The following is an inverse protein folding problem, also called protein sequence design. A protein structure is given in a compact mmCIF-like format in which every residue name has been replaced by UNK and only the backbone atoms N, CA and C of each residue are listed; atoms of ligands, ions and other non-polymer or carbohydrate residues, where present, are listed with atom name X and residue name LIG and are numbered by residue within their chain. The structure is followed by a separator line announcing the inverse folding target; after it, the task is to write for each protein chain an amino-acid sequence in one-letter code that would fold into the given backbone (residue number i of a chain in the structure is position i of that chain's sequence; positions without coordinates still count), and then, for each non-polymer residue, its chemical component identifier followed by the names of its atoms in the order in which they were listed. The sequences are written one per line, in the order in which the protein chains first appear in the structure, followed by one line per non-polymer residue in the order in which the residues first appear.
data_IF_106685357696
#
_entry.id   IF_106685357696
#
_cell.length_a   1.000
_cell.length_b   1.000
_cell.length_c   1.000
_cell.angle_alpha   90.00
_cell.angle_beta   90.00
_cell.angle_gamma   90.00
#
_symmetry.space_group_name_H-M   'P 1'
#
loop_
_entity.id
_entity.type
_entity.pdbx_description
1 polymer ?
#
# COMPACT_ATOMS: atom_id res chain seq x y z
N UNK A 1 73.11 -80.43 -36.88
CA UNK A 1 72.08 -79.66 -37.29
C UNK A 1 71.68 -79.21 -36.08
N UNK A 2 71.87 -78.55 -35.53
CA UNK A 2 71.40 -78.57 -33.82
C UNK A 2 71.45 -77.33 -33.04
N UNK A 3 71.54 -75.74 -33.96
CA UNK A 3 72.28 -74.35 -33.33
C UNK A 3 71.03 -74.34 -33.26
N UNK A 4 70.32 -74.14 -34.65
CA UNK A 4 69.15 -73.26 -35.04
C UNK A 4 67.92 -73.60 -33.94
N UNK A 5 67.56 -74.41 -34.10
CA UNK A 5 66.54 -75.30 -32.99
C UNK A 5 66.09 -74.32 -31.39
N UNK A 6 67.34 -74.70 -30.82
CA UNK A 6 67.98 -73.65 -29.18
C UNK A 6 67.42 -72.32 -29.51
N UNK A 7 68.36 -71.69 -30.56
CA UNK A 7 68.31 -70.10 -30.92
C UNK A 7 66.51 -69.78 -31.00
N UNK A 8 66.12 -70.48 -31.65
CA UNK A 8 64.57 -70.41 -31.90
C UNK A 8 63.45 -70.46 -30.70
N UNK A 9 64.06 -71.40 -29.71
CA UNK A 9 63.12 -71.70 -28.24
C UNK A 9 63.82 -70.84 -27.53
N UNK A 10 64.98 -70.22 -27.36
CA UNK A 10 65.53 -69.01 -27.04
C UNK A 10 64.62 -67.89 -26.64
N UNK A 11 64.87 -67.67 -28.47
CA UNK A 11 64.30 -66.44 -29.05
C UNK A 11 62.24 -66.08 -28.83
N UNK A 12 61.82 -67.42 -28.95
CA UNK A 12 60.39 -67.32 -27.71
C UNK A 12 60.29 -67.25 -27.11
N UNK A 13 61.02 -67.80 -26.24
CA UNK A 13 60.83 -67.80 -24.42
C UNK A 13 61.14 -65.77 -24.35
N UNK A 14 62.16 -65.73 -24.54
CA UNK A 14 62.54 -63.53 -24.79
C UNK A 14 61.60 -63.20 -24.96
N UNK A 15 60.86 -63.46 -26.88
CA UNK A 15 59.56 -62.73 -27.20
C UNK A 15 58.72 -62.38 -26.22
N UNK A 16 58.38 -63.97 -25.83
CA UNK A 16 56.84 -64.12 -24.83
C UNK A 16 56.78 -63.36 -23.75
N UNK A 17 58.02 -63.36 -22.90
CA UNK A 17 58.54 -62.49 -21.87
C UNK A 17 59.04 -61.28 -21.58
N UNK A 18 59.05 -60.43 -22.87
CA UNK A 18 59.55 -59.17 -23.57
C UNK A 18 57.94 -58.93 -23.73
N UNK A 19 57.02 -59.36 -24.25
CA UNK A 19 55.46 -58.94 -24.57
C UNK A 19 54.81 -59.12 -23.18
N UNK A 20 54.79 -60.23 -22.32
CA UNK A 20 54.43 -60.12 -21.12
C UNK A 20 54.61 -58.83 -20.03
N UNK A 21 55.87 -58.24 -19.93
CA UNK A 21 56.37 -57.18 -19.21
C UNK A 21 56.22 -56.04 -20.12
N UNK A 22 56.53 -55.60 -21.74
CA UNK A 22 55.70 -54.79 -22.30
C UNK A 22 53.82 -54.96 -21.96
N UNK A 23 53.01 -55.96 -21.94
CA UNK A 23 51.92 -55.82 -21.74
C UNK A 23 51.50 -55.18 -20.35
N UNK A 24 52.41 -55.47 -19.34
CA UNK A 24 52.24 -55.08 -17.80
C UNK A 24 52.73 -54.02 -17.36
N UNK A 25 53.32 -53.34 -18.27
CA UNK A 25 53.89 -51.69 -18.05
C UNK A 25 53.11 -51.20 -18.88
N UNK A 26 52.16 -51.54 -19.73
CA UNK A 26 51.32 -50.34 -20.52
C UNK A 26 50.09 -50.35 -19.80
N UNK A 27 49.61 -51.40 -19.40
CA UNK A 27 48.36 -51.67 -18.03
C UNK A 27 48.72 -50.58 -16.72
N UNK A 28 49.86 -50.87 -16.67
CA UNK A 28 50.62 -49.85 -15.51
C UNK A 28 50.47 -48.46 -15.57
N UNK A 29 51.09 -48.13 -16.99
CA UNK A 29 50.93 -47.47 -17.50
C UNK A 29 49.18 -46.15 -17.71
N UNK A 30 48.58 -46.97 -18.08
CA UNK A 30 46.82 -47.02 -18.22
C UNK A 30 46.25 -46.62 -17.22
N UNK A 31 46.83 -47.50 -16.26
CA UNK A 31 45.68 -47.40 -14.52
C UNK A 31 46.55 -45.80 -14.03
N UNK A 32 47.77 -45.88 -13.85
CA UNK A 32 48.00 -44.53 -13.16
C UNK A 32 47.47 -43.28 -14.19
N UNK A 33 47.44 -43.44 -15.66
CA UNK A 33 46.79 -42.00 -16.30
C UNK A 33 44.96 -42.38 -15.68
N UNK A 34 44.51 -43.24 -15.60
CA UNK A 34 43.30 -43.32 -15.02
C UNK A 34 42.89 -43.06 -13.59
N UNK A 35 43.75 -43.39 -12.79
CA UNK A 35 43.97 -42.97 -11.41
C UNK A 35 44.35 -40.96 -11.27
N UNK A 36 45.27 -40.70 -11.83
CA UNK A 36 45.33 -39.05 -11.73
C UNK A 36 44.10 -38.38 -12.67
N UNK A 37 43.58 -39.30 -13.46
CA UNK A 37 42.43 -38.41 -14.01
C UNK A 37 40.72 -38.63 -12.70
N UNK A 38 40.95 -40.04 -12.44
CA UNK A 38 40.02 -40.56 -11.17
C UNK A 38 40.09 -39.03 -10.30
N UNK A 39 41.16 -38.91 -9.60
CA UNK A 39 41.84 -38.19 -8.81
C UNK A 39 41.25 -36.52 -8.80
N UNK A 40 41.60 -36.26 -10.02
CA UNK A 40 41.18 -34.88 -10.81
C UNK A 40 39.74 -34.71 -10.56
N UNK A 41 38.86 -35.67 -11.29
CA UNK A 41 37.38 -35.69 -11.56
C UNK A 41 36.76 -35.73 -9.94
N UNK A 42 37.95 -36.08 -9.04
CA UNK A 42 36.65 -36.16 -7.72
C UNK A 42 37.28 -34.70 -6.78
N UNK A 43 38.39 -34.12 -7.28
CA UNK A 43 38.36 -32.79 -6.85
C UNK A 43 37.64 -31.55 -7.57
N UNK A 44 37.47 -31.90 -8.47
CA UNK A 44 36.17 -31.00 -9.42
C UNK A 44 35.07 -31.02 -9.27
N UNK A 45 34.55 -32.42 -8.83
CA UNK A 45 32.90 -32.83 -7.83
C UNK A 45 33.13 -32.50 -6.74
N UNK A 46 33.74 -32.23 -5.86
CA UNK A 46 34.11 -31.55 -4.53
C UNK A 46 33.83 -30.07 -4.63
N UNK A 47 34.76 -29.62 -5.51
CA UNK A 47 35.02 -27.87 -5.94
C UNK A 47 33.38 -27.29 -6.27
N UNK A 48 32.78 -28.37 -7.26
CA UNK A 48 31.68 -27.71 -8.00
C UNK A 48 30.36 -28.06 -7.03
N UNK A 49 30.62 -29.42 -6.08
CA UNK A 49 29.63 -29.51 -5.16
C UNK A 49 29.47 -27.96 -3.66
N UNK A 50 30.78 -27.76 -3.35
CA UNK A 50 30.82 -26.53 -2.62
C UNK A 50 30.29 -25.16 -2.58
N UNK A 51 30.82 -24.99 -4.34
CA UNK A 51 30.64 -23.82 -5.12
C UNK A 51 28.92 -23.66 -5.25
N UNK A 52 28.23 -24.96 -5.35
CA UNK A 52 27.00 -25.25 -5.86
C UNK A 52 26.13 -25.10 -3.96
N UNK A 53 26.61 -25.41 -3.34
CA UNK A 53 25.81 -25.39 -1.72
C UNK A 53 26.12 -23.65 -1.41
N UNK A 54 27.41 -23.03 -1.66
CA UNK A 54 27.59 -21.58 -1.03
C UNK A 54 26.50 -21.07 -2.34
N UNK A 55 26.21 -20.86 -3.58
CA UNK A 55 25.27 -20.64 -4.32
C UNK A 55 24.01 -20.90 -3.78
N UNK A 56 23.58 -21.77 -3.27
CA UNK A 56 22.62 -22.06 -2.75
C UNK A 56 21.91 -21.63 -1.71
N UNK A 57 22.88 -21.58 -0.44
CA UNK A 57 22.76 -20.37 0.62
C UNK A 57 23.11 -19.43 0.69
N UNK A 58 23.65 -18.57 -0.92
CA UNK A 58 23.52 -17.34 -0.82
C UNK A 58 22.00 -16.93 -1.52
N UNK A 59 21.41 -17.87 -2.56
CA UNK A 59 19.85 -17.40 -2.74
C UNK A 59 18.96 -17.96 -1.77
N UNK A 60 19.49 -18.50 -0.93
CA UNK A 60 18.01 -19.05 0.35
C UNK A 60 18.55 -17.77 0.96
N UNK A 61 19.51 -17.13 1.51
CA UNK A 61 19.40 -16.01 2.37
C UNK A 61 18.10 -15.15 1.71
N UNK A 62 19.45 -14.64 0.04
CA UNK A 62 18.70 -13.52 -0.21
C UNK A 62 17.02 -13.58 -0.82
N UNK A 63 16.45 -14.59 -0.79
CA UNK A 63 15.27 -15.23 -0.99
C UNK A 63 14.48 -15.04 0.38
N UNK A 64 15.14 -15.04 1.57
CA UNK A 64 14.19 -15.29 2.85
C UNK A 64 14.48 -13.73 2.95
N UNK A 65 15.40 -12.74 2.86
CA UNK A 65 14.87 -11.33 2.67
C UNK A 65 14.37 -11.08 2.04
N UNK A 66 14.15 -11.12 0.84
CA UNK A 66 13.18 -10.92 -0.12
C UNK A 66 11.85 -10.97 0.61
N UNK A 67 11.18 -12.18 0.59
CA UNK A 67 10.35 -13.00 1.67
C UNK A 67 9.93 -12.18 2.69
N UNK A 68 10.99 -12.07 3.45
CA UNK A 68 10.72 -10.69 4.48
C UNK A 68 10.44 -9.54 4.25
N UNK A 69 11.01 -8.71 3.35
CA UNK A 69 10.74 -7.25 2.76
C UNK A 69 9.28 -7.41 1.85
N UNK A 70 8.56 -8.49 1.29
CA UNK A 70 7.73 -8.55 0.58
C UNK A 70 6.50 -8.53 2.18
N UNK A 71 6.75 -9.27 2.57
CA UNK A 71 5.63 -9.63 3.73
C UNK A 71 5.63 -8.60 4.87
N UNK A 72 6.47 -7.97 5.24
CA UNK A 72 5.99 -6.44 5.39
C UNK A 72 5.79 -5.53 4.66
N UNK A 73 5.77 -5.13 3.49
CA UNK A 73 5.05 -4.58 2.43
C UNK A 73 3.69 -5.27 2.98
N UNK A 74 3.23 -6.30 2.81
CA UNK A 74 1.54 -6.82 2.79
C UNK A 74 1.54 -6.57 4.06
N UNK A 75 2.09 -6.83 5.46
CA UNK A 75 1.33 -6.12 6.58
C UNK A 75 1.01 -4.62 6.54
N UNK A 76 2.10 -3.76 6.26
CA UNK A 76 1.99 -2.27 6.22
C UNK A 76 0.92 -2.31 5.71
N UNK A 77 0.31 -2.55 4.43
CA UNK A 77 -0.52 -2.65 3.19
C UNK A 77 -2.16 -3.10 3.78
N UNK A 78 -1.78 -3.81 4.95
CA UNK A 78 -3.11 -4.66 5.30
C UNK A 78 -3.53 -3.59 6.54
N UNK A 79 -2.48 -3.34 7.51
CA UNK A 79 -3.08 -2.27 7.93
C UNK A 79 -3.29 -0.58 7.94
N UNK A 80 -2.96 -0.71 6.37
CA UNK A 80 -3.16 0.65 6.10
C UNK A 80 -4.77 0.58 5.26
N UNK A 81 -4.89 -0.54 4.63
CA UNK A 81 -6.10 -0.48 4.26
C UNK A 81 -7.28 -1.06 5.32
N UNK A 82 -6.80 -1.77 6.46
CA UNK A 82 -8.20 -1.40 7.59
C UNK A 82 -8.30 0.19 7.87
N UNK A 83 -7.09 0.96 8.40
CA UNK A 83 -7.47 2.36 8.32
C UNK A 83 -8.32 3.06 7.41
N UNK A 84 -8.19 2.71 5.73
CA UNK A 84 -8.77 3.20 5.04
C UNK A 84 -10.53 3.18 5.29
N UNK A 85 -10.85 1.69 5.71
CA UNK A 85 -12.17 1.33 5.83
C UNK A 85 -12.61 1.60 6.99
N UNK A 86 -11.94 2.04 8.08
CA UNK A 86 -12.41 2.73 9.66
C UNK A 86 -12.88 4.47 9.05
N UNK A 87 -12.24 4.96 8.16
CA UNK A 87 -11.81 6.47 8.00
C UNK A 87 -13.36 6.69 6.91
N UNK A 88 -13.11 5.68 5.84
CA UNK A 88 -14.20 5.55 4.58
C UNK A 88 -15.50 5.55 5.23
N UNK A 89 -15.80 4.46 6.07
CA UNK A 89 -16.87 4.16 6.59
C UNK A 89 -17.43 5.14 8.26
N UNK A 90 -16.67 5.69 8.70
CA UNK A 90 -16.82 7.07 9.48
C UNK A 90 -17.57 8.44 8.21
N UNK A 91 -16.55 8.34 7.46
CA UNK A 91 -16.86 9.80 6.49
C UNK A 91 -18.02 9.38 5.94
N UNK A 92 -18.82 8.07 5.32
CA UNK A 92 -19.84 8.13 4.66
C UNK A 92 -21.57 7.96 5.92
N UNK A 93 -20.91 7.79 7.12
CA UNK A 93 -21.68 7.39 8.34
C UNK A 93 -22.09 9.06 8.53
N UNK A 94 -21.34 10.10 8.53
CA UNK A 94 -21.11 11.45 8.55
C UNK A 94 -21.96 11.87 7.41
N UNK A 95 -21.67 11.66 6.29
CA UNK A 95 -22.54 11.91 5.04
C UNK A 95 -24.11 11.63 5.23
N UNK A 96 -24.06 10.25 5.23
CA UNK A 96 -25.45 10.08 5.95
C UNK A 96 -26.54 10.50 6.50
N UNK A 97 -25.66 11.18 8.13
CA UNK A 97 -26.37 12.24 8.78
C UNK A 97 -26.76 13.68 8.19
N UNK A 98 -25.82 13.96 7.73
CA UNK A 98 -25.96 15.25 7.24
C UNK A 98 -27.37 15.36 6.38
N UNK A 99 -26.86 14.61 5.26
CA UNK A 99 -28.12 14.09 3.84
C UNK A 99 -29.53 14.22 5.03
N UNK A 100 -29.68 13.37 6.07
CA UNK A 100 -30.76 13.41 6.93
C UNK A 100 -31.03 15.09 7.54
N UNK A 101 -30.26 15.41 8.34
CA UNK A 101 -30.08 16.95 9.15
C UNK A 101 -31.06 17.97 7.68
N UNK A 102 -29.94 17.73 5.99
CA UNK A 102 -31.15 18.27 5.03
C UNK A 102 -32.32 18.59 4.83
N UNK A 103 -32.49 17.30 4.51
CA UNK A 103 -33.91 17.02 4.64
C UNK A 103 -34.67 17.75 5.37
N UNK A 104 -34.59 17.84 6.84
CA UNK A 104 -34.95 18.80 7.51
C UNK A 104 -35.21 19.97 7.01
N UNK A 105 -33.81 20.96 6.98
CA UNK A 105 -33.18 22.20 6.58
C UNK A 105 -34.50 21.97 4.71
N UNK A 106 -34.50 21.59 4.20
CA UNK A 106 -35.08 21.72 2.59
C UNK A 106 -36.68 21.43 3.05
N UNK A 107 -37.35 20.90 3.91
CA UNK A 107 -38.39 21.64 4.27
C UNK A 107 -39.05 22.89 4.77
N UNK A 108 -38.03 23.45 5.82
CA UNK A 108 -38.32 24.76 6.25
C UNK A 108 -39.00 25.73 5.11
N UNK A 109 -38.74 25.97 4.22
CA UNK A 109 -39.67 26.69 3.18
C UNK A 109 -40.82 26.50 2.91
N UNK A 110 -41.20 25.53 2.60
CA UNK A 110 -42.70 24.30 2.49
C UNK A 110 -44.31 25.20 3.11
N UNK A 111 -43.31 25.22 4.81
CA UNK A 111 -44.28 25.44 5.95
C UNK A 111 -44.61 26.70 5.70
N UNK A 112 -45.39 27.16 5.05
CA UNK A 112 -46.38 28.03 5.61
C UNK A 112 -47.90 28.63 6.18
N UNK A 113 -47.81 29.21 6.61
CA UNK A 113 -49.40 29.04 6.97
C UNK A 113 -51.23 29.36 6.28
N UNK A 114 -51.96 29.46 6.43
CA UNK A 114 -53.27 29.25 5.16
C UNK A 114 -53.13 30.77 4.75
N UNK A 115 -52.29 31.89 5.51
CA UNK A 115 -52.09 33.14 4.81
C UNK A 115 -51.07 33.83 3.75
N UNK A 116 -50.20 32.28 3.85
CA UNK A 116 -49.00 32.19 2.68
C UNK A 116 -47.65 32.88 4.15
N UNK A 117 -48.22 33.32 5.30
CA UNK A 117 -46.95 33.61 6.19
C UNK A 117 -45.94 32.71 6.34
N UNK A 118 -44.79 32.04 6.89
CA UNK A 118 -43.76 31.45 7.27
C UNK A 118 -44.89 30.89 8.73
N UNK A 119 -44.72 29.73 8.80
CA UNK A 119 -45.47 29.18 9.89
C UNK A 119 -43.89 29.15 11.20
N UNK A 120 -43.97 30.19 11.65
CA UNK A 120 -42.61 29.95 12.80
C UNK A 120 -42.37 28.86 12.94
N UNK A 121 -43.06 28.43 13.77
CA UNK A 121 -43.24 27.18 15.08
C UNK A 121 -42.78 26.10 14.35
N UNK A 122 -43.15 25.61 13.25
CA UNK A 122 -42.96 24.39 12.37
C UNK A 122 -41.71 24.50 11.80
N UNK A 123 -41.45 25.96 11.23
CA UNK A 123 -39.77 26.08 10.67
C UNK A 123 -39.13 25.87 11.69
N UNK A 124 -38.96 26.54 12.91
CA UNK A 124 -38.07 26.67 14.07
C UNK A 124 -37.90 24.77 14.32
N UNK A 125 -39.19 24.26 14.79
CA UNK A 125 -39.36 22.86 15.11
C UNK A 125 -37.95 21.78 13.69
N UNK A 126 -38.28 22.26 12.75
CA UNK A 126 -37.29 21.59 11.72
C UNK A 126 -35.66 22.28 11.49
N UNK A 127 -35.82 23.67 12.19
CA UNK A 127 -34.00 23.80 12.05
C UNK A 127 -33.58 23.02 13.68
N UNK A 128 -34.33 23.11 14.46
CA UNK A 128 -34.20 21.96 16.08
C UNK A 128 -33.70 20.69 15.71
N UNK A 129 -34.40 20.12 15.03
CA UNK A 129 -34.12 18.55 14.65
C UNK A 129 -33.21 18.04 13.76
N UNK A 130 -32.82 19.93 12.84
CA UNK A 130 -31.57 19.62 11.92
C UNK A 130 -30.04 19.95 12.76
N UNK A 131 -30.09 21.19 13.79
CA UNK A 131 -29.15 21.09 14.23
C UNK A 131 -29.10 20.26 16.21
N UNK A 132 -29.86 19.03 16.13
CA UNK A 132 -29.75 18.41 17.27
C UNK A 132 -29.16 17.05 16.62
N UNK A 133 -29.04 16.89 14.89
CA UNK A 133 -28.78 16.09 14.25
C UNK A 133 -26.76 16.44 14.15
N UNK A 134 -26.78 17.47 13.66
CA UNK A 134 -25.13 18.07 13.43
C UNK A 134 -24.60 18.06 14.90
N UNK A 135 -25.23 18.75 16.16
CA UNK A 135 -24.51 18.79 17.29
C UNK A 135 -24.44 17.14 18.06
N UNK A 136 -24.93 16.33 17.84
CA UNK A 136 -24.90 15.33 18.59
C UNK A 136 -24.37 14.51 17.11
N UNK A 137 -25.00 13.26 16.36
CA UNK A 137 -24.28 12.47 15.80
C UNK A 137 -23.44 12.70 15.18
N UNK A 138 -23.70 13.86 14.27
CA UNK A 138 -22.80 14.25 13.37
C UNK A 138 -20.77 14.27 13.84
N UNK A 139 -21.26 15.48 15.38
CA UNK A 139 -20.16 15.83 15.99
C UNK A 139 -19.82 14.65 16.49
N UNK A 140 -20.20 13.81 17.30
CA UNK A 140 -19.79 12.49 17.64
C UNK A 140 -18.97 11.70 17.09
N UNK A 141 -19.19 11.77 15.57
CA UNK A 141 -18.63 10.96 14.50
C UNK A 141 -17.48 11.93 14.29
N UNK A 142 -17.36 12.72 14.19
CA UNK A 142 -16.19 13.77 14.10
C UNK A 142 -15.38 13.81 14.75
N UNK A 143 -15.66 13.79 16.06
CA UNK A 143 -14.78 13.64 17.22
C UNK A 143 -14.06 11.91 16.92
N UNK A 144 -14.76 10.84 17.16
CA UNK A 144 -14.10 9.57 16.29
C UNK A 144 -13.17 9.86 15.39
N UNK A 145 -13.40 10.27 14.38
CA UNK A 145 -12.44 10.75 13.20
C UNK A 145 -11.18 11.11 13.54
N UNK A 146 -11.43 12.02 14.38
CA UNK A 146 -10.00 12.53 14.90
C UNK A 146 -9.36 12.07 15.85
N UNK A 147 -9.97 10.80 16.54
CA UNK A 147 -9.12 10.24 17.69
C UNK A 147 -8.84 9.19 16.67
N UNK A 148 -9.56 8.34 15.23
CA UNK A 148 -8.80 7.24 14.94
C UNK A 148 -7.59 7.87 14.13
N UNK A 149 -7.74 9.44 13.75
CA UNK A 149 -6.47 9.96 12.72
C UNK A 149 -5.33 10.01 13.74
N UNK A 150 -5.70 10.87 15.08
CA UNK A 150 -4.42 11.30 16.06
C UNK A 150 -3.74 9.70 16.78
N UNK A 151 -4.92 8.77 17.07
CA UNK A 151 -4.04 7.59 17.36
C UNK A 151 -3.32 6.62 16.22
N UNK A 152 -3.89 6.60 14.66
CA UNK A 152 -3.22 5.45 13.75
C UNK A 152 -3.37 6.29 12.66
N UNK A 153 -3.67 6.84 11.94
CA UNK A 153 -3.46 7.61 10.77
C UNK A 153 -1.68 8.52 10.74
N UNK A 154 -1.52 8.95 11.72
CA UNK A 154 -0.30 9.99 11.88
C UNK A 154 0.73 9.17 11.43
N UNK A 155 0.98 7.73 11.58
CA UNK A 155 2.23 7.14 11.69
C UNK A 155 1.81 6.07 10.19
N UNK A 156 0.91 6.19 9.28
CA UNK A 156 0.62 5.37 8.47
C UNK A 156 -0.10 5.24 7.06
N UNK A 157 -0.97 6.71 7.41
CA UNK A 157 -1.16 7.50 6.16
C UNK A 157 -0.09 7.83 5.70
N UNK A 158 -0.22 8.26 3.75
CA UNK A 158 0.44 9.16 3.37
C UNK A 158 0.14 10.12 3.35
N UNK A 159 0.96 11.23 3.40
CA UNK A 159 0.56 12.47 3.38
C UNK A 159 -0.27 13.74 2.50
N UNK A 160 -0.55 12.90 1.73
CA UNK A 160 -1.97 13.09 0.80
C UNK A 160 -3.23 12.92 1.45
N UNK A 161 -3.21 12.00 2.64
CA UNK A 161 -4.56 11.24 3.24
C UNK A 161 -4.79 12.33 4.03
N UNK A 162 -3.76 12.69 5.13
CA UNK A 162 -3.58 13.79 6.12
C UNK A 162 -4.28 14.93 5.65
N UNK A 163 -3.53 15.08 4.41
CA UNK A 163 -3.94 16.43 3.79
C UNK A 163 -5.61 16.87 4.47
N UNK A 164 -6.22 15.45 3.42
CA UNK A 164 -7.25 15.68 3.04
C UNK A 164 -8.45 15.47 3.99
N UNK A 165 -7.86 14.85 4.94
CA UNK A 165 -8.51 14.55 6.56
C UNK A 165 -8.52 16.17 7.28
N UNK A 166 -6.84 17.02 7.34
CA UNK A 166 -6.70 18.26 7.50
C UNK A 166 -7.66 19.17 7.21
N UNK A 167 -8.11 19.62 5.95
CA UNK A 167 -8.63 20.10 5.24
C UNK A 167 -10.60 19.55 5.35
N UNK A 168 -10.65 18.30 5.64
CA UNK A 168 -12.08 18.15 6.32
C UNK A 168 -12.44 18.94 7.79
N UNK A 169 -11.63 18.66 8.41
CA UNK A 169 -11.66 19.12 9.87
C UNK A 169 -11.77 20.78 9.70
N UNK A 170 -10.68 21.26 9.25
CA UNK A 170 -10.64 22.71 8.91
C UNK A 170 -11.20 23.34 7.92
N UNK A 171 -12.96 23.01 7.34
CA UNK A 171 -13.59 23.26 6.05
C UNK A 171 -14.05 24.24 6.77
N UNK A 172 -14.96 23.85 7.71
CA UNK A 172 -15.57 25.37 8.04
C UNK A 172 -14.47 26.81 8.47
N UNK A 173 -13.57 26.75 8.87
CA UNK A 173 -12.75 28.03 9.11
C UNK A 173 -12.42 28.30 7.11
N UNK A 174 -12.22 27.09 6.43
CA UNK A 174 -11.63 27.47 5.12
C UNK A 174 -12.89 28.09 4.55
N UNK A 175 -14.44 27.37 4.49
CA UNK A 175 -15.32 28.34 4.36
C UNK A 175 -15.38 29.89 4.76
N UNK A 176 -15.37 30.36 5.73
CA UNK A 176 -15.29 31.55 6.47
C UNK A 176 -14.43 32.28 6.00
N UNK A 177 -13.32 31.45 5.80
CA UNK A 177 -12.19 32.82 5.31
C UNK A 177 -12.79 33.19 3.64
N UNK A 178 -12.94 31.84 3.12
CA UNK A 178 -13.11 32.80 1.70
C UNK A 178 -14.30 33.15 1.61
N UNK A 179 -15.58 33.21 2.42
CA UNK A 179 -17.01 34.14 2.74
C UNK A 179 -15.86 35.69 2.50
N UNK A 180 -15.02 35.60 3.63
CA UNK A 180 -14.56 37.16 3.91
C UNK A 180 -13.94 38.13 3.06
N UNK A 181 -12.75 37.29 1.94
CA UNK A 181 -12.34 37.35 0.95
C UNK A 181 -13.46 37.64 -0.14
N UNK A 182 -14.38 36.90 -0.62
CA UNK A 182 -15.07 37.47 -1.46
C UNK A 182 -15.87 38.29 -1.64
N UNK A 183 -16.46 38.41 -0.02
CA UNK A 183 -16.85 39.76 0.56
C UNK A 183 -16.36 40.73 0.21
N UNK A 184 -15.11 41.08 0.72
CA UNK A 184 -13.80 42.17 0.66
C UNK A 184 -14.44 42.65 -1.09
N UNK A 185 -13.32 41.48 -1.78
CA UNK A 185 -13.75 41.26 -3.33
C UNK A 185 -14.33 42.38 -4.15
N UNK A 186 -15.60 41.96 -3.22
CA UNK A 186 -17.20 42.53 -3.87
C UNK A 186 -17.26 44.01 -3.38
N UNK A 187 -17.09 43.94 -2.40
CA UNK A 187 -16.78 45.44 -1.38
C UNK A 187 -16.57 46.25 -2.70
N UNK A 188 -15.12 45.89 -2.89
CA UNK A 188 -13.62 46.65 -2.96
C UNK A 188 -14.41 47.13 -4.65
N UNK A 189 -15.65 46.22 -5.38
CA UNK A 189 -15.80 46.09 -6.72
C UNK A 189 -17.09 46.91 -6.68
N UNK A 190 -17.86 47.38 -5.69
CA UNK A 190 -18.93 48.45 -5.70
C UNK A 190 -19.93 47.86 -5.35
N UNK A 191 -20.07 46.74 -5.56
CA UNK A 191 -21.06 45.28 -5.60
C UNK A 191 -22.21 45.21 -4.44
N UNK A 192 -21.25 45.39 -2.87
CA UNK A 192 -21.90 45.06 -1.86
C UNK A 192 -21.25 47.03 -1.15
N UNK A 193 -22.04 47.06 -0.10
CA UNK A 193 -22.18 48.03 0.69
C UNK A 193 -21.60 47.72 2.14
N UNK A 194 -20.78 48.71 2.51
CA UNK A 194 -20.18 48.95 3.92
C UNK A 194 -20.76 48.08 5.15
N UNK A 195 -22.14 48.70 4.79
CA UNK A 195 -23.40 47.95 5.38
C UNK A 195 -23.54 46.49 5.73
N UNK A 196 -22.99 45.73 4.54
CA UNK A 196 -23.41 44.79 4.56
C UNK A 196 -22.74 43.36 5.10
N UNK A 197 -22.85 42.73 5.60
CA UNK A 197 -22.47 41.70 6.32
C UNK A 197 -21.80 40.90 5.58
N UNK A 198 -20.60 39.88 5.92
CA UNK A 198 -20.22 38.78 5.21
C UNK A 198 -20.64 37.46 6.00
N UNK A 199 -22.15 37.62 6.61
CA UNK A 199 -22.55 36.54 7.14
C UNK A 199 -23.41 35.60 6.26
N UNK A 200 -22.72 34.75 5.65
CA UNK A 200 -23.51 33.41 5.04
C UNK A 200 -24.93 33.00 6.38
N UNK A 201 -26.11 32.72 6.18
CA UNK A 201 -26.78 32.29 7.47
C UNK A 201 -26.18 31.12 7.92
N UNK A 202 -26.49 30.74 9.40
CA UNK A 202 -26.43 29.59 9.99
C UNK A 202 -26.92 28.21 8.83
N UNK A 203 -27.78 28.18 8.36
CA UNK A 203 -28.74 27.61 7.34
C UNK A 203 -27.34 27.00 6.50
N UNK A 204 -26.17 27.80 5.77
CA UNK A 204 -25.56 27.47 5.07
C UNK A 204 -24.46 26.88 5.31
N UNK A 205 -24.17 27.24 6.47
CA UNK A 205 -22.93 26.32 7.53
C UNK A 205 -23.36 24.86 7.66
N UNK A 206 -24.68 24.61 7.73
CA UNK A 206 -25.13 23.29 7.36
C UNK A 206 -24.72 22.42 6.79
N UNK A 207 -25.02 23.18 5.28
CA UNK A 207 -24.98 22.18 3.90
C UNK A 207 -23.42 22.13 3.55
N UNK A 208 -22.61 23.19 4.13
CA UNK A 208 -20.63 22.94 3.86
C UNK A 208 -20.27 21.54 4.75
N UNK A 209 -20.73 21.02 5.56
CA UNK A 209 -20.21 20.05 6.11
C UNK A 209 -20.71 18.43 5.38
N UNK A 210 -22.02 18.39 4.78
CA UNK A 210 -22.01 17.70 3.65
C UNK A 210 -20.92 17.72 2.17
N UNK A 211 -21.30 18.88 2.02
CA UNK A 211 -20.01 18.66 0.76
C UNK A 211 -18.71 18.70 0.85
N UNK A 212 -18.35 18.69 2.60
CA UNK A 212 -16.92 18.80 3.00
C UNK A 212 -16.67 16.82 2.89
N UNK A 213 -17.68 16.51 4.04
CA UNK A 213 -17.81 14.74 3.75
C UNK A 213 -17.26 14.42 2.27
N UNK A 214 -18.48 14.77 1.57
CA UNK A 214 -18.61 13.86 0.36
C UNK A 214 -17.11 14.44 -0.63
N UNK A 215 -15.99 15.48 -0.54
CA UNK A 215 -15.05 15.73 -0.71
C UNK A 215 -14.08 15.31 -0.66
N UNK A 216 -14.03 14.85 0.88
CA UNK A 216 -12.97 14.20 1.93
C UNK A 216 -12.94 12.31 1.48
N UNK A 217 -14.32 11.95 1.42
CA UNK A 217 -14.65 10.55 0.98
C UNK A 217 -14.23 10.11 -0.62
N UNK A 218 -14.16 10.98 -0.99
CA UNK A 218 -13.62 10.67 -2.56
C UNK A 218 -12.46 11.09 -2.73
N UNK A 219 -11.67 11.32 -2.20
CA UNK A 219 -10.11 11.87 -2.41
C UNK A 219 -9.52 10.86 -1.65
N UNK A 220 -10.13 10.40 -0.66
CA UNK A 220 -9.45 9.10 0.32
C UNK A 220 -9.57 8.07 -0.72
N UNK A 221 -10.93 7.66 -0.78
CA UNK A 221 -11.20 6.73 -1.99
C UNK A 221 -10.35 6.26 -2.80
N UNK A 222 -9.97 7.78 -4.05
CA UNK A 222 -8.63 7.98 -5.05
C UNK A 222 -7.44 7.50 -4.02
N UNK A 223 -7.01 8.27 -3.21
CA UNK A 223 -5.74 7.79 -2.47
C UNK A 223 -5.63 6.48 -2.57
N UNK A 224 -6.48 5.98 -1.89
CA UNK A 224 -6.44 4.26 -1.40
C UNK A 224 -6.58 3.49 -2.37
N UNK A 225 -6.93 3.87 -3.45
CA UNK A 225 -7.07 3.43 -5.08
C UNK A 225 -5.08 3.39 -5.42
N UNK A 226 -4.86 4.28 -5.33
CA UNK A 226 -3.46 4.73 -5.98
C UNK A 226 -2.40 3.72 -4.74
N UNK A 227 -3.00 3.97 -3.43
CA UNK A 227 -1.87 2.97 -2.80
C UNK A 227 -1.97 1.47 -3.33
N UNK A 228 -3.02 0.83 -3.47
CA UNK A 228 -3.49 -0.33 -3.65
C UNK A 228 -2.43 -0.87 -4.59
N UNK A 229 -2.32 0.22 -5.94
CA UNK A 229 -1.24 -0.07 -7.43
C UNK A 229 0.53 -0.21 -6.81
N UNK A 230 0.38 0.52 -5.86
CA UNK A 230 1.52 0.35 -5.60
C UNK A 230 2.35 -0.86 -5.37
N UNK A 231 1.34 -1.38 -4.16
CA UNK A 231 1.33 -2.64 -3.69
C UNK A 231 1.08 -4.00 -4.15
N UNK A 232 0.56 -4.01 -5.56
CA UNK A 232 0.75 -4.83 -6.40
C UNK A 232 1.06 -4.64 -7.67
N UNK A 233 2.71 -4.14 -7.60
CA UNK A 233 4.19 -3.77 -8.92
C UNK A 233 4.92 -4.54 -7.70
#
# INVERSE_FOLDING_TARGET
MDIDILSIIVTAITAGFGAYLGSFWKKKGEMAAIESNQSQLLEYAEKNQKVIGEVQASFQRESADYQHEVWVKQQHWLTRKELYMDVLDLLLAIRSDCIRAEKYLNEVPTWVTADGEPDEKQQQYLIKEAEAIYNGPVEEKIVQLKELVNRKCVLCFPDAAMQVLSDYFNAESIRRKNAYRDFERDLKQGRLSIYDSPHDGYELSLYHNLEAAELAYKNITKIARGDKKLTNA
#
